data_IF_086897301049
#
_entry.id   IF_086897301049
#
_cell.length_a   1.000
_cell.length_b   1.000
_cell.length_c   1.000
_cell.angle_alpha   90.00
_cell.angle_beta   90.00
_cell.angle_gamma   90.00
#
_symmetry.space_group_name_H-M   'P 1'
#
loop_
_entity.id
_entity.type
_entity.pdbx_description
1 polymer ?
#
# COMPACT_ATOMS: atom_id res chain seq x y z
N UNK A 1 2.76 -6.64 29.91
CA UNK A 1 1.15 -6.26 29.82
C UNK A 1 0.74 -5.25 30.03
N UNK A 2 0.69 -3.94 29.37
CA UNK A 2 0.33 -2.97 29.51
C UNK A 2 -0.82 -2.86 29.51
N UNK A 3 -2.24 -2.62 29.96
CA UNK A 3 -3.62 -2.58 29.76
C UNK A 3 -4.03 -1.63 29.12
N UNK A 4 -3.83 -1.21 27.90
CA UNK A 4 -4.22 -0.54 26.87
C UNK A 4 -4.55 -1.98 25.56
N UNK A 5 -6.29 -1.57 25.70
CA UNK A 5 -7.13 -2.35 24.73
C UNK A 5 -6.41 -2.67 23.32
N UNK A 6 -5.64 -3.51 22.72
CA UNK A 6 -5.13 -3.29 21.71
C UNK A 6 -6.30 -2.91 20.42
N UNK A 7 -6.59 -2.13 19.68
CA UNK A 7 -7.32 -1.76 18.45
C UNK A 7 -7.87 -2.95 17.85
N UNK A 8 -9.37 -3.65 17.76
CA UNK A 8 -9.62 -5.09 17.47
C UNK A 8 -9.44 -4.58 15.29
N UNK A 9 -8.94 -5.70 14.87
CA UNK A 9 -8.55 -5.62 13.48
C UNK A 9 -9.95 -4.80 12.92
N UNK A 10 -9.43 -3.74 11.53
CA UNK A 10 -10.21 -3.25 10.89
C UNK A 10 -10.72 -3.60 9.52
N UNK A 11 -11.95 -3.59 8.86
CA UNK A 11 -11.52 -3.95 7.16
C UNK A 11 -10.56 -2.98 6.68
N UNK A 12 -10.06 -3.86 5.69
CA UNK A 12 -8.59 -3.59 4.78
C UNK A 12 -7.30 -3.11 5.78
N UNK A 13 -7.64 -3.97 6.77
CA UNK A 13 -6.35 -4.14 7.83
C UNK A 13 -5.76 -5.67 7.49
N UNK A 14 -4.51 -5.84 7.98
CA UNK A 14 -3.99 -7.34 7.60
C UNK A 14 -4.29 -7.92 9.43
N UNK A 15 -4.01 -9.23 9.07
CA UNK A 15 -4.19 -9.97 9.95
C UNK A 15 -2.75 -11.31 9.35
N UNK A 16 -2.42 -11.63 10.59
CA UNK A 16 -1.18 -12.79 10.23
C UNK A 16 -1.87 -14.17 10.60
N UNK A 17 -1.61 -14.83 9.76
CA UNK A 17 -1.64 -16.71 10.34
C UNK A 17 -0.62 -17.24 10.10
N UNK A 18 -0.47 -17.84 11.56
CA UNK A 18 1.36 -18.80 11.77
C UNK A 18 1.34 -20.01 10.80
N UNK A 19 2.22 -20.23 10.46
CA UNK A 19 2.26 -21.69 9.96
C UNK A 19 3.65 -21.79 9.35
N UNK A 20 3.93 -23.30 8.93
CA UNK A 20 5.16 -23.88 8.23
C UNK A 20 5.89 -22.37 7.77
N UNK A 21 6.81 -22.17 7.67
CA UNK A 21 8.08 -21.37 6.91
C UNK A 21 7.38 -19.60 6.91
N UNK A 22 6.97 -19.51 7.83
CA UNK A 22 6.16 -18.10 7.97
C UNK A 22 5.10 -17.45 8.19
N UNK A 23 4.75 -16.58 8.42
CA UNK A 23 3.31 -16.09 8.55
C UNK A 23 2.28 -15.73 7.16
N UNK A 24 1.17 -16.52 7.21
CA UNK A 24 0.31 -15.81 5.56
C UNK A 24 -0.39 -14.18 5.88
N UNK A 25 0.09 -13.48 5.39
CA UNK A 25 -0.67 -12.16 5.45
C UNK A 25 -1.87 -12.40 4.99
N UNK A 26 -2.96 -11.71 5.01
CA UNK A 26 -3.94 -11.54 4.67
C UNK A 26 -4.55 -9.75 5.10
N UNK A 27 -5.76 -9.94 4.19
CA UNK A 27 -6.41 -8.61 4.12
C UNK A 27 -7.59 -8.78 4.58
N UNK A 28 -8.45 -8.43 5.54
CA UNK A 28 -9.33 -7.95 6.32
C UNK A 28 -10.17 -7.55 5.05
N UNK A 29 -11.63 -8.51 4.58
CA UNK A 29 -12.41 -7.73 3.37
C UNK A 29 -13.92 -7.56 4.16
N UNK A 30 -14.18 -8.13 5.32
CA UNK A 30 -14.97 -7.63 6.14
C UNK A 30 -15.19 -8.38 7.28
N UNK A 31 -16.26 -7.73 7.54
CA UNK A 31 -16.58 -8.19 9.57
C UNK A 31 -17.61 -8.34 10.01
N UNK A 32 -17.92 -9.89 10.34
CA UNK A 32 -19.60 -9.89 11.02
C UNK A 32 -19.51 -10.11 12.19
N UNK A 33 -21.33 -10.48 12.60
CA UNK A 33 -20.73 -10.59 14.38
C UNK A 33 -22.45 -11.64 14.04
N UNK A 34 -22.22 -13.00 14.52
CA UNK A 34 -22.66 -13.83 14.22
C UNK A 34 -23.50 -14.00 15.85
N UNK A 35 -24.76 -14.04 15.85
CA UNK A 35 -25.48 -13.88 17.06
C UNK A 35 -26.10 -16.12 17.28
N UNK A 36 -25.87 -16.41 18.47
CA UNK A 36 -26.44 -17.58 18.78
C UNK A 36 -28.00 -17.79 18.06
N UNK A 37 -28.50 -18.27 17.33
CA UNK A 37 -29.87 -18.68 16.79
C UNK A 37 -30.54 -19.64 17.75
N UNK A 38 -29.70 -19.87 18.89
CA UNK A 38 -30.43 -20.99 19.99
C UNK A 38 -30.54 -19.75 21.60
N UNK A 39 -32.06 -19.67 22.17
CA UNK A 39 -32.23 -18.82 22.91
C UNK A 39 -31.52 -19.65 23.77
N UNK A 40 -30.62 -18.87 24.68
CA UNK A 40 -30.39 -19.82 26.02
C UNK A 40 -30.63 -20.59 27.06
N UNK A 41 -31.00 -21.56 26.87
CA UNK A 41 -31.84 -22.25 27.95
C UNK A 41 -31.20 -22.43 29.17
N UNK A 42 -31.75 -21.90 30.41
CA UNK A 42 -31.24 -22.12 31.85
C UNK A 42 -30.83 -23.52 31.95
N UNK A 43 -31.51 -24.70 31.42
CA UNK A 43 -30.71 -25.73 31.93
C UNK A 43 -29.39 -26.23 31.41
N UNK A 44 -28.82 -25.76 30.72
CA UNK A 44 -27.89 -26.36 29.71
C UNK A 44 -26.44 -26.25 30.60
N UNK A 45 -26.59 -25.32 31.54
CA UNK A 45 -25.19 -25.19 32.05
C UNK A 45 -24.86 -26.17 32.82
N UNK A 46 -25.30 -26.89 32.97
CA UNK A 46 -25.80 -28.28 34.39
C UNK A 46 -24.57 -29.13 33.57
N UNK A 47 -24.58 -29.28 32.06
CA UNK A 47 -23.99 -30.24 31.31
C UNK A 47 -22.38 -30.33 31.19
N UNK A 48 -22.02 -29.15 31.79
CA UNK A 48 -20.57 -29.02 30.99
C UNK A 48 -20.08 -28.46 29.43
N UNK A 49 -21.20 -28.32 28.80
CA UNK A 49 -21.00 -28.16 27.42
C UNK A 49 -20.36 -26.70 27.45
N UNK A 50 -19.19 -26.66 26.81
CA UNK A 50 -18.29 -25.11 26.62
C UNK A 50 -19.63 -24.19 25.87
N UNK A 51 -20.14 -22.97 26.56
CA UNK A 51 -20.95 -22.26 26.66
C UNK A 51 -19.82 -21.59 25.24
N UNK A 52 -19.91 -21.55 24.03
CA UNK A 52 -19.11 -20.50 22.80
C UNK A 52 -19.59 -19.41 23.41
N UNK A 53 -18.56 -18.49 23.09
CA UNK A 53 -18.25 -16.81 23.90
C UNK A 53 -19.73 -15.96 22.43
N UNK A 54 -20.99 -16.11 22.67
CA UNK A 54 -21.82 -15.11 21.86
C UNK A 54 -21.71 -13.98 22.01
N UNK A 55 -21.45 -12.53 21.48
CA UNK A 55 -21.99 -13.37 20.01
C UNK A 55 -20.06 -13.23 19.51
N UNK A 56 -20.29 -13.80 18.58
CA UNK A 56 -19.15 -14.84 18.05
C UNK A 56 -18.82 -13.63 16.52
N UNK A 57 -17.66 -13.20 16.37
CA UNK A 57 -17.09 -12.10 15.95
C UNK A 57 -16.44 -12.87 14.59
N UNK A 58 -17.19 -13.15 13.68
CA UNK A 58 -16.40 -13.86 12.10
C UNK A 58 -15.79 -12.86 11.24
N UNK A 59 -14.63 -13.19 10.58
CA UNK A 59 -13.89 -12.06 9.41
C UNK A 59 -13.66 -12.83 8.34
N UNK A 60 -13.59 -12.27 7.20
CA UNK A 60 -13.65 -12.74 5.90
C UNK A 60 -12.06 -12.27 5.87
N UNK A 61 -11.38 -12.77 5.17
CA UNK A 61 -10.00 -12.33 4.92
C UNK A 61 -9.65 -12.60 3.50
N UNK A 62 -8.45 -11.94 2.78
CA UNK A 62 -8.11 -12.28 1.45
C UNK A 62 -6.69 -12.74 1.60
N UNK A 63 -5.70 -13.57 1.21
CA UNK A 63 -4.59 -14.60 1.16
C UNK A 63 -3.54 -13.44 0.20
N UNK A 64 -2.82 -12.67 0.49
CA UNK A 64 -2.00 -11.81 0.05
C UNK A 64 -0.41 -11.96 -0.45
N UNK A 65 -0.23 -12.64 0.60
CA UNK A 65 1.35 -14.00 0.44
C UNK A 65 2.02 -14.35 1.71
N UNK A 66 3.08 -14.53 1.76
CA UNK A 66 3.81 -15.29 2.88
C UNK A 66 4.71 -14.11 3.41
N UNK A 67 5.02 -13.59 4.49
CA UNK A 67 6.03 -13.05 5.15
C UNK A 67 7.28 -14.15 6.36
N UNK A 68 8.45 -13.69 5.29
CA UNK A 68 9.46 -14.57 6.39
C UNK A 68 10.36 -14.26 7.07
N UNK A 69 10.14 -14.58 8.08
CA UNK A 69 11.49 -14.08 9.33
C UNK A 69 12.73 -14.30 9.06
N UNK A 70 13.49 -13.60 8.91
CA UNK A 70 14.94 -13.83 8.71
C UNK A 70 15.56 -13.40 9.66
N UNK A 71 16.25 -14.41 10.57
CA UNK A 71 17.36 -13.71 12.09
C UNK A 71 18.62 -13.65 11.43
N UNK A 72 19.34 -12.47 11.51
CA UNK A 72 20.14 -11.92 11.34
C UNK A 72 21.61 -12.39 12.13
N UNK A 73 22.26 -11.99 11.97
CA UNK A 73 23.51 -12.67 12.78
C UNK A 73 23.50 -11.98 14.24
N UNK A 74 23.34 -10.37 14.27
CA UNK A 74 22.81 -9.94 15.33
C UNK A 74 21.68 -10.10 15.95
N UNK A 75 20.79 -11.21 15.66
CA UNK A 75 19.54 -11.46 16.41
C UNK A 75 18.63 -10.09 15.93
N UNK A 76 18.68 -9.47 15.10
CA UNK A 76 17.77 -8.25 14.83
C UNK A 76 16.27 -9.42 13.64
N UNK A 77 15.41 -9.55 13.80
CA UNK A 77 14.52 -9.84 12.80
C UNK A 77 13.94 -8.98 12.05
N UNK A 78 14.83 -9.44 11.19
CA UNK A 78 13.92 -9.03 9.62
C UNK A 78 13.07 -9.41 9.00
N UNK A 79 11.97 -8.93 8.53
CA UNK A 79 10.95 -9.55 7.34
C UNK A 79 10.63 -9.31 5.85
N UNK A 80 10.60 -10.06 5.43
CA UNK A 80 10.56 -10.35 4.14
C UNK A 80 9.00 -10.40 3.61
N UNK A 81 8.17 -9.78 2.74
CA UNK A 81 7.18 -10.33 2.25
C UNK A 81 7.66 -10.40 0.69
N UNK A 82 6.81 -11.84 0.46
CA UNK A 82 6.41 -12.56 -0.96
C UNK A 82 4.99 -12.71 -1.63
N UNK A 83 5.27 -11.93 -2.28
CA UNK A 83 3.87 -12.51 -3.14
C UNK A 83 3.46 -14.20 -3.34
N UNK A 84 2.14 -14.36 -3.12
CA UNK A 84 2.00 -15.94 -3.58
C UNK A 84 1.89 -16.68 -2.30
N UNK A 85 1.08 -17.63 -2.24
CA UNK A 85 0.33 -18.75 -1.48
C UNK A 85 0.98 -19.96 -1.35
N UNK A 86 1.54 -20.48 -1.01
CA UNK A 86 2.21 -21.73 -1.36
C UNK A 86 1.54 -23.10 -0.19
N UNK A 87 0.69 -22.62 0.86
CA UNK A 87 0.24 -23.15 1.91
C UNK A 87 -0.65 -22.67 2.93
N UNK A 88 -2.32 -23.06 2.36
CA UNK A 88 -3.07 -22.62 3.13
C UNK A 88 -2.62 -22.92 4.95
N UNK A 89 -3.74 -21.89 5.67
CA UNK A 89 -4.17 -22.02 7.01
C UNK A 89 -4.91 -23.65 7.42
N UNK A 90 -4.59 -23.97 8.31
CA UNK A 90 -5.34 -24.86 8.77
C UNK A 90 -6.38 -24.45 10.11
N UNK A 91 -7.39 -25.88 9.73
CA UNK A 91 -8.25 -25.06 11.35
C UNK A 91 -7.68 -25.27 12.74
N UNK A 92 -7.71 -24.42 13.46
CA UNK A 92 -6.56 -23.76 14.56
C UNK A 92 -5.69 -23.66 15.05
N UNK A 93 -5.21 -22.54 13.14
CA UNK A 93 -3.91 -22.17 13.52
C UNK A 93 -4.13 -20.56 13.77
N UNK A 94 -3.44 -20.27 15.15
CA UNK A 94 -3.39 -18.66 15.25
C UNK A 94 -3.85 -17.58 14.60
N UNK A 95 -4.42 -17.00 14.36
CA UNK A 95 -4.51 -15.92 14.01
C UNK A 95 -3.83 -14.67 14.92
N UNK A 96 -2.73 -14.01 14.43
CA UNK A 96 -1.66 -12.51 14.81
C UNK A 96 -2.42 -11.27 14.63
N UNK A 97 -2.66 -10.20 15.32
CA UNK A 97 -2.18 -8.78 14.89
C UNK A 97 -0.44 -8.42 14.70
N UNK A 98 -0.60 -8.05 13.13
CA UNK A 98 0.84 -7.94 12.75
C UNK A 98 1.29 -6.47 13.85
N UNK A 99 2.87 -6.96 14.50
CA UNK A 99 3.67 -5.61 14.54
C UNK A 99 4.03 -4.40 13.53
N UNK A 100 4.04 -3.09 13.80
CA UNK A 100 4.49 -2.05 13.30
C UNK A 100 5.94 -2.68 12.04
N UNK A 101 6.72 -3.25 12.50
CA UNK A 101 8.08 -3.80 12.11
C UNK A 101 7.11 -4.39 10.85
N UNK A 102 6.38 -5.47 11.08
CA UNK A 102 5.65 -6.34 10.12
C UNK A 102 4.89 -5.88 9.06
N UNK A 103 4.32 -4.82 9.54
CA UNK A 103 3.59 -3.84 8.68
C UNK A 103 4.16 -3.27 8.02
N UNK A 104 5.27 -2.31 8.01
CA UNK A 104 6.10 -1.82 7.23
C UNK A 104 6.81 -2.95 5.93
N UNK A 105 7.35 -4.10 6.72
CA UNK A 105 7.53 -4.55 6.10
C UNK A 105 6.64 -5.21 4.66
N UNK A 106 5.35 -5.71 4.84
CA UNK A 106 4.27 -6.14 3.95
C UNK A 106 4.17 -4.91 3.11
N UNK A 107 4.01 -3.48 3.38
CA UNK A 107 3.64 -2.10 2.49
C UNK A 107 4.72 -1.74 1.75
N UNK A 108 6.07 -1.68 2.20
CA UNK A 108 7.73 -1.37 1.83
C UNK A 108 8.30 -3.09 0.81
N UNK A 109 7.58 -3.76 0.86
CA UNK A 109 8.10 -4.94 0.31
C UNK A 109 8.21 -4.89 -1.74
N UNK A 110 8.70 -5.10 -1.74
CA UNK A 110 9.09 -5.15 -3.32
C UNK A 110 10.40 -4.61 -3.84
N UNK A 111 11.17 -4.78 -5.17
CA UNK A 111 12.24 -4.34 -5.67
C UNK A 111 11.63 -2.76 -6.04
N UNK A 112 12.81 -1.97 -6.36
CA UNK A 112 12.82 -0.65 -7.38
C UNK A 112 11.20 0.09 -6.99
N UNK A 113 11.08 0.29 -5.97
CA UNK A 113 10.20 1.31 -4.96
C UNK A 113 11.14 2.32 -4.80
N UNK A 114 11.16 3.45 -5.61
CA UNK A 114 11.70 4.63 -5.07
C UNK A 114 10.85 5.92 -5.21
N UNK A 115 9.70 5.17 -5.59
CA UNK A 115 8.99 7.01 -5.65
C UNK A 115 7.78 7.08 -4.56
N UNK A 116 8.39 7.56 -3.45
CA UNK A 116 6.95 7.57 -2.59
C UNK A 116 5.95 8.43 -2.86
N UNK A 117 5.03 7.66 -2.31
CA UNK A 117 3.54 8.58 -2.61
C UNK A 117 2.77 9.03 -1.76
N UNK A 118 3.06 8.40 -0.34
CA UNK A 118 2.06 9.05 0.57
C UNK A 118 2.43 7.73 1.70
N UNK A 119 1.64 7.34 2.98
CA UNK A 119 1.81 6.64 4.06
C UNK A 119 0.41 5.74 3.95
N UNK A 120 0.38 5.07 4.74
CA UNK A 120 -0.71 3.84 5.03
C UNK A 120 -1.02 4.26 6.23
N UNK A 121 -2.26 5.07 6.41
CA UNK A 121 -2.40 4.50 8.12
C UNK A 121 -2.85 3.34 8.72
N UNK A 122 -3.23 2.24 8.23
CA UNK A 122 -4.04 0.84 8.15
C UNK A 122 -2.15 0.27 8.30
N UNK A 123 -1.90 0.77 8.02
CA UNK A 123 -0.19 -0.31 8.15
C UNK A 123 1.15 0.61 9.38
N UNK A 124 0.45 1.47 10.01
CA UNK A 124 1.25 1.90 11.09
C UNK A 124 2.22 2.98 10.53
N UNK A 125 1.12 3.81 9.52
CA UNK A 125 2.32 4.93 8.85
C UNK A 125 3.05 4.74 8.06
N UNK A 126 3.21 3.60 7.22
CA UNK A 126 4.59 2.59 6.98
C UNK A 126 4.28 3.40 5.32
N UNK A 127 5.47 3.72 5.41
CA UNK A 127 5.78 4.68 3.49
C UNK A 127 5.19 3.87 2.71
N UNK A 128 4.57 4.32 1.58
CA UNK A 128 3.87 3.53 0.65
C UNK A 128 4.82 4.18 -0.91
N UNK A 129 5.62 3.12 -1.27
CA UNK A 129 6.47 3.55 -2.54
C UNK A 129 6.32 2.52 -3.38
N UNK A 130 6.18 3.06 -4.94
CA UNK A 130 5.96 2.73 -6.13
C UNK A 130 6.67 2.65 -6.84
N UNK A 131 7.25 0.99 -7.87
CA UNK A 131 7.85 1.25 -8.73
C UNK A 131 7.82 2.15 -9.71
N UNK A 132 8.48 2.94 -10.21
CA UNK A 132 7.64 3.89 -11.07
C UNK A 132 7.87 3.42 -12.61
N UNK A 133 8.90 1.90 -13.28
CA UNK A 133 9.26 1.75 -14.40
C UNK A 133 7.95 0.31 -14.84
N UNK A 134 7.13 -0.27 -13.30
CA UNK A 134 5.87 -1.31 -13.47
C UNK A 134 4.77 -0.36 -13.56
N UNK A 135 4.73 0.87 -12.72
CA UNK A 135 3.83 2.12 -12.88
C UNK A 135 3.62 2.52 -14.46
N UNK A 136 4.25 2.87 -15.27
CA UNK A 136 4.49 3.64 -16.20
C UNK A 136 4.32 2.89 -17.27
N UNK A 137 5.41 1.56 -17.19
CA UNK A 137 5.53 0.74 -18.25
C UNK A 137 4.45 -0.44 -18.89
N UNK A 138 3.20 0.03 -18.27
CA UNK A 138 1.60 -0.25 -18.40
C UNK A 138 0.98 0.05 -18.54
N UNK A 139 -0.24 -0.31 -18.66
CA UNK A 139 -1.34 0.25 -18.67
C UNK A 139 -1.75 0.94 -17.26
N UNK A 140 -2.41 1.71 -17.09
CA UNK A 140 -3.00 2.46 -15.67
C UNK A 140 -4.60 2.98 -16.17
N UNK A 141 -5.35 2.82 -15.23
CA UNK A 141 -6.80 3.34 -15.36
C UNK A 141 -6.91 4.61 -13.44
N UNK A 142 -6.94 5.78 -14.46
CA UNK A 142 -7.51 6.46 -12.65
C UNK A 142 -8.47 6.98 -13.06
N UNK A 143 -9.57 6.14 -12.04
CA UNK A 143 -11.46 5.92 -11.65
C UNK A 143 -11.51 6.75 -10.77
N UNK A 144 -12.64 7.90 -10.88
CA UNK A 144 -13.00 8.50 -9.49
C UNK A 144 -13.87 9.50 -10.07
N UNK A 145 -14.64 10.50 -8.89
CA UNK A 145 -15.61 10.77 -9.58
C UNK A 145 -15.45 12.45 -9.87
N UNK A 146 -15.44 13.22 -10.45
CA UNK A 146 -15.70 14.99 -10.20
C UNK A 146 -15.13 15.34 -8.98
N UNK A 147 -13.72 15.65 -8.68
CA UNK A 147 -13.17 17.00 -7.26
C UNK A 147 -12.63 15.49 -6.28
N UNK A 148 -12.79 14.57 -6.97
CA UNK A 148 -11.99 13.06 -6.08
C UNK A 148 -10.62 13.26 -6.07
N UNK A 149 -9.85 14.19 -6.77
CA UNK A 149 -8.34 14.37 -7.05
C UNK A 149 -7.85 13.43 -8.20
N UNK A 150 -8.50 12.55 -8.98
CA UNK A 150 -7.81 12.30 -9.90
C UNK A 150 -6.27 13.03 -10.87
N UNK A 151 -7.17 14.31 -11.30
CA UNK A 151 -5.94 14.98 -12.22
C UNK A 151 -5.16 15.40 -10.98
N UNK A 152 -4.81 15.77 -9.84
CA UNK A 152 -3.88 15.68 -8.88
C UNK A 152 -3.27 14.79 -8.45
N UNK A 153 -3.69 13.63 -8.58
CA UNK A 153 -2.66 12.34 -8.27
C UNK A 153 -2.37 12.03 -9.54
N UNK A 154 -2.61 11.82 -10.52
CA UNK A 154 -1.62 11.36 -11.80
C UNK A 154 -0.33 12.78 -12.01
N UNK A 155 -0.95 13.40 -11.61
CA UNK A 155 -0.25 14.77 -11.96
C UNK A 155 1.61 14.68 -10.55
N UNK A 156 0.60 14.49 -9.26
CA UNK A 156 1.91 14.09 -8.33
C UNK A 156 2.63 12.79 -8.61
N UNK A 157 2.18 11.87 -8.97
CA UNK A 157 2.06 10.33 -9.48
C UNK A 157 3.79 10.60 -10.68
N UNK A 158 3.81 11.39 -11.84
CA UNK A 158 4.58 12.12 -12.42
C UNK A 158 5.27 12.81 -12.07
N UNK A 159 4.91 13.84 -10.78
CA UNK A 159 6.11 14.97 -10.31
C UNK A 159 7.10 13.76 -9.63
N UNK A 160 6.47 13.34 -8.82
CA UNK A 160 7.08 12.42 -8.18
C UNK A 160 8.36 11.18 -8.65
N UNK A 161 8.00 11.03 -9.67
CA UNK A 161 8.94 10.15 -10.41
C UNK A 161 9.66 10.70 -11.15
N UNK A 162 9.64 12.38 -11.91
CA UNK A 162 10.69 12.57 -12.42
C UNK A 162 11.52 13.17 -11.36
N UNK A 163 11.61 13.74 -9.97
CA UNK A 163 12.08 13.93 -9.01
C UNK A 163 12.87 13.21 -8.20
N UNK A 164 11.75 12.12 -8.22
CA UNK A 164 12.53 10.46 -7.81
C UNK A 164 13.95 9.73 -8.74
N UNK A 165 13.84 10.32 -9.91
CA UNK A 165 14.74 10.32 -11.29
C UNK A 165 16.27 11.11 -10.80
N UNK A 166 15.56 12.22 -10.73
CA UNK A 166 16.83 13.15 -10.76
C UNK A 166 17.54 13.28 -9.68
N UNK A 167 16.72 12.48 -8.82
CA UNK A 167 18.00 12.56 -7.77
C UNK A 167 18.59 11.27 -7.13
N UNK A 168 17.97 10.31 -7.95
CA UNK A 168 18.66 8.80 -8.04
C UNK A 168 20.08 8.94 -8.87
N UNK A 169 19.86 9.95 -9.94
CA UNK A 169 21.33 9.90 -10.89
C UNK A 169 21.86 11.08 -10.40
N UNK A 170 21.93 12.02 -9.27
CA UNK A 170 22.25 13.11 -8.72
C UNK A 170 23.59 11.91 -7.36
N UNK A 171 22.90 11.05 -7.26
CA UNK A 171 23.53 9.85 -6.01
C UNK A 171 24.19 8.79 -6.69
N UNK A 172 23.97 8.53 -7.98
CA UNK A 172 25.44 8.03 -8.87
C UNK A 172 26.34 8.61 -9.78
N UNK A 173 26.40 9.87 -9.48
CA UNK A 173 27.52 10.48 -10.41
C UNK A 173 28.39 11.40 -9.43
N UNK A 174 28.09 11.35 -8.14
CA UNK A 174 28.91 12.18 -7.38
C UNK A 174 28.63 13.83 -7.51
N UNK A 175 28.71 14.58 -6.40
CA UNK A 175 28.72 15.78 -6.69
C UNK A 175 29.15 17.31 -7.60
N UNK A 176 29.10 17.11 -8.52
CA UNK A 176 29.73 17.82 -9.63
C UNK A 176 29.06 18.02 -10.96
N UNK A 177 27.84 17.78 -11.17
CA UNK A 177 27.20 17.93 -12.56
C UNK A 177 25.95 18.41 -12.20
N UNK A 178 25.18 20.01 -12.33
CA UNK A 178 24.23 20.03 -11.91
C UNK A 178 23.05 19.89 -13.00
N UNK A 179 23.44 19.28 -14.07
CA UNK A 179 22.84 19.21 -15.11
C UNK A 179 22.62 17.81 -15.40
N UNK A 180 21.58 17.11 -14.44
CA UNK A 180 21.70 15.88 -14.84
C UNK A 180 20.08 15.46 -16.04
N UNK A 181 19.74 15.17 -17.24
CA UNK A 181 18.40 14.91 -18.25
C UNK A 181 18.24 13.47 -17.30
N UNK A 182 16.99 13.58 -17.60
CA UNK A 182 16.41 11.92 -17.02
C UNK A 182 15.81 11.35 -18.05
N UNK A 183 16.11 9.80 -18.50
CA UNK A 183 15.53 9.60 -19.58
C UNK A 183 14.09 9.47 -19.61
N UNK A 184 13.62 9.90 -18.38
CA UNK A 184 11.93 9.75 -18.13
C UNK A 184 11.30 11.16 -19.50
N UNK A 185 10.58 10.28 -20.33
CA UNK A 185 9.55 11.22 -21.16
C UNK A 185 8.21 11.05 -20.87
N UNK A 186 7.24 12.30 -20.35
CA UNK A 186 5.67 11.93 -20.86
C UNK A 186 5.67 12.98 -21.68
N UNK A 187 4.52 12.43 -22.38
CA UNK A 187 3.36 12.84 -23.29
C UNK A 187 2.00 12.60 -22.40
N UNK A 188 1.73 14.29 -22.75
CA UNK A 188 0.18 14.18 -21.93
C UNK A 188 -0.57 14.95 -22.68
N UNK A 189 -1.69 13.99 -23.40
CA UNK A 189 -2.79 15.11 -24.18
C UNK A 189 -3.60 15.19 -22.81
N UNK A 190 -4.13 16.66 -22.85
CA UNK A 190 -4.55 17.27 -21.69
C UNK A 190 -6.04 18.29 -22.31
N UNK A 191 -7.08 17.47 -22.99
CA UNK A 191 -8.67 18.37 -23.41
C UNK A 191 -8.94 19.50 -22.32
N UNK A 192 -8.51 19.25 -21.60
CA UNK A 192 -9.88 20.09 -20.70
C UNK A 192 -8.63 21.07 -19.66
N UNK A 193 -7.21 21.13 -20.00
CA UNK A 193 -6.56 22.44 -19.72
C UNK A 193 -5.88 21.72 -17.97
N UNK A 194 -5.80 20.71 -17.21
CA UNK A 194 -6.08 20.56 -15.70
C UNK A 194 -4.47 20.78 -15.58
N UNK A 195 -3.71 20.27 -16.11
CA UNK A 195 -2.33 20.12 -16.34
C UNK A 195 -1.02 21.14 -16.79
N UNK A 196 -1.53 22.02 -17.35
CA UNK A 196 -0.70 23.42 -17.51
C UNK A 196 -0.19 23.70 -16.29
N UNK A 197 -0.73 24.24 -15.19
CA UNK A 197 0.16 24.40 -14.04
C UNK A 197 0.76 23.51 -13.20
N UNK A 198 0.26 22.25 -13.39
CA UNK A 198 0.48 21.42 -12.28
C UNK A 198 1.83 20.80 -12.33
N UNK A 199 2.88 21.22 -13.89
CA UNK A 199 4.12 20.58 -13.87
C UNK A 199 5.15 21.89 -13.74
N UNK A 200 4.99 22.84 -13.27
CA UNK A 200 5.60 24.27 -13.46
C UNK A 200 6.91 24.23 -12.42
N UNK A 201 8.26 24.76 -12.74
CA UNK A 201 9.23 24.24 -11.77
C UNK A 201 9.97 22.77 -12.01
N UNK A 202 9.13 21.59 -13.03
CA UNK A 202 9.85 20.34 -13.32
C UNK A 202 11.14 20.78 -14.26
N UNK A 203 11.53 21.59 -14.74
CA UNK A 203 12.50 21.81 -16.19
C UNK A 203 11.86 21.63 -17.37
N UNK A 204 12.70 20.64 -18.18
CA UNK A 204 11.89 20.80 -19.48
C UNK A 204 10.05 20.41 -19.71
N UNK A 205 9.81 21.20 -19.30
CA UNK A 205 7.78 21.07 -20.09
C UNK A 205 8.03 22.11 -21.08
N UNK A 206 7.15 21.38 -22.05
CA UNK A 206 6.54 22.20 -23.04
C UNK A 206 5.12 22.02 -23.10
N UNK A 207 4.66 23.07 -23.75
CA UNK A 207 3.13 23.08 -23.84
C UNK A 207 2.76 23.69 -25.05
N UNK A 208 1.74 22.69 -25.35
CA UNK A 208 1.62 23.42 -26.85
C UNK A 208 0.04 23.39 -26.83
N UNK A 209 -0.34 24.10 -27.66
CA UNK A 209 -1.74 24.37 -27.66
C UNK A 209 -2.46 24.68 -29.06
N UNK A 210 -4.05 24.28 -29.26
CA UNK A 210 -4.49 24.43 -30.27
C UNK A 210 -4.47 25.60 -31.28
N UNK A 211 -4.60 26.44 -30.05
CA UNK A 211 -4.51 27.99 -30.34
C UNK A 211 -2.75 29.03 -29.92
N UNK A 212 -2.84 29.80 -31.03
CA UNK A 212 -1.47 30.83 -30.46
C UNK A 212 -2.06 31.60 -29.33
N UNK A 213 -1.78 31.31 -27.91
CA UNK A 213 -1.97 32.38 -26.61
C UNK A 213 -0.88 33.14 -26.05
N UNK A 214 -1.03 33.90 -26.77
CA UNK A 214 0.86 35.10 -26.28
C UNK A 214 0.66 34.75 -25.07
N UNK A 215 -0.17 34.63 -24.16
CA UNK A 215 -0.15 35.13 -22.71
C UNK A 215 0.13 34.29 -21.55
N UNK A 216 0.13 33.22 -22.28
CA UNK A 216 0.54 31.48 -21.36
C UNK A 216 2.25 30.94 -21.99
N UNK A 217 2.40 31.55 -23.00
CA UNK A 217 3.95 31.21 -23.25
C UNK A 217 3.88 29.66 -24.25
N UNK A 218 2.37 29.52 -24.71
CA UNK A 218 2.36 28.48 -25.18
C UNK A 218 2.83 28.76 -26.64
N UNK A 219 3.62 27.40 -27.37
CA UNK A 219 4.00 27.15 -28.85
C UNK A 219 3.50 26.52 -29.50
N UNK A 220 2.93 26.71 -30.70
CA UNK A 220 2.25 25.82 -31.58
C UNK A 220 3.25 24.63 -32.40
#
# INVERSE_FOLDING_TARGET
NSGVPRPFPRINSYVLIAGEGGYLVCQIEWITIERSQFPKRRGMQDFGILDLPYPLRKMSVIPLGVLKENIGEDNLCSYDFVRGIEVFPTVGDPVLIPTQTQLKSIVESGSNRRVNIGISPLAGNAVVSVDPDRLFGRHLAVLGNTGSGKSCSVAGLIRWSVESAKTARKKKRGQGQENVETNTRFIILDPNGEYTKSFTGLGDVRIYGAEKNEEQGIEQ
#
